data_IF_302889523754
#
_entry.id   IF_302889523754
#
_cell.length_a   1.000
_cell.length_b   1.000
_cell.length_c   1.000
_cell.angle_alpha   90.00
_cell.angle_beta   90.00
_cell.angle_gamma   90.00
#
_symmetry.space_group_name_H-M   'P 1'
#
loop_
_entity.id
_entity.type
_entity.pdbx_description
1 polymer ?
#
# COMPACT_ATOMS: atom_id res chain seq x y z
N UNK A 1 -19.39 -12.90 -16.73
CA UNK A 1 -18.01 -12.60 -15.81
C UNK A 1 -17.47 -11.46 -15.62
N UNK A 2 -17.88 -11.45 -14.01
CA UNK A 2 -17.07 -10.37 -13.39
C UNK A 2 -15.84 -10.64 -13.56
N UNK A 3 -15.06 -10.26 -14.01
CA UNK A 3 -13.19 -9.70 -13.22
C UNK A 3 -13.51 -8.80 -12.82
N UNK A 4 -13.67 -9.34 -11.56
CA UNK A 4 -13.06 -8.14 -10.78
C UNK A 4 -11.36 -8.49 -11.01
N UNK A 5 -10.74 -7.17 -11.26
CA UNK A 5 -9.59 -7.03 -12.21
C UNK A 5 -8.77 -6.42 -10.94
N UNK A 6 -9.00 -6.43 -9.67
CA UNK A 6 -8.30 -5.15 -8.24
C UNK A 6 -7.20 -6.45 -7.46
N UNK A 7 -6.08 -5.72 -7.85
CA UNK A 7 -4.96 -6.34 -6.80
C UNK A 7 -5.15 -6.21 -5.61
N UNK A 8 -4.93 -7.15 -4.67
CA UNK A 8 -4.90 -6.39 -3.37
C UNK A 8 -3.64 -7.03 -2.42
N UNK A 9 -2.58 -6.15 -2.15
CA UNK A 9 -1.48 -7.30 -1.34
C UNK A 9 -1.68 -6.43 0.19
N UNK A 10 -1.44 -7.49 1.14
CA UNK A 10 -0.86 -7.43 2.33
C UNK A 10 0.07 -7.39 2.96
N UNK A 11 1.21 -6.68 4.22
CA UNK A 11 2.33 -7.09 4.14
C UNK A 11 2.05 -6.97 6.02
N UNK A 12 2.19 -7.53 6.89
CA UNK A 12 1.70 -7.44 8.17
C UNK A 12 2.59 -8.50 8.84
N UNK A 13 3.43 -7.38 10.22
CA UNK A 13 4.30 -7.92 11.39
C UNK A 13 4.08 -8.06 12.50
N UNK A 14 3.99 -8.48 14.09
CA UNK A 14 3.98 -8.74 15.15
C UNK A 14 4.55 -7.94 15.90
N UNK A 15 5.33 -7.27 15.41
CA UNK A 15 6.24 -6.59 15.92
C UNK A 15 5.52 -5.48 17.14
N UNK A 16 6.16 -4.30 17.65
CA UNK A 16 5.68 -2.93 18.67
C UNK A 16 4.20 -2.11 17.79
N UNK A 17 4.73 -2.43 16.59
CA UNK A 17 4.09 -0.81 15.81
C UNK A 17 4.65 0.26 15.49
N UNK A 18 4.48 0.55 14.42
CA UNK A 18 5.14 2.06 14.00
C UNK A 18 4.43 3.10 14.18
N UNK A 19 4.54 4.21 14.77
CA UNK A 19 3.47 5.39 14.95
C UNK A 19 3.39 6.43 13.27
N UNK A 20 2.42 6.44 13.12
CA UNK A 20 1.96 6.62 11.26
C UNK A 20 1.91 8.28 11.69
N UNK A 21 1.56 8.90 12.89
CA UNK A 21 1.29 10.13 13.18
C UNK A 21 2.69 10.83 13.42
N UNK A 22 4.22 10.32 13.67
CA UNK A 22 5.08 10.65 14.48
C UNK A 22 6.31 10.09 12.91
N UNK A 23 5.97 9.54 12.06
CA UNK A 23 6.59 9.43 10.83
C UNK A 23 6.80 10.94 9.84
N UNK A 24 7.95 11.16 10.00
CA UNK A 24 8.08 12.40 8.77
C UNK A 24 7.26 11.82 7.38
N UNK A 25 6.85 13.04 6.70
CA UNK A 25 6.29 12.84 5.88
C UNK A 25 7.50 12.84 4.37
N UNK A 26 8.59 13.35 5.14
CA UNK A 26 10.35 12.93 4.45
C UNK A 26 10.92 11.48 4.55
N UNK A 27 10.13 10.65 4.97
CA UNK A 27 10.46 9.44 5.01
C UNK A 27 10.95 8.70 3.73
N UNK A 28 12.25 8.23 3.15
CA UNK A 28 12.28 8.29 1.72
C UNK A 28 11.79 6.55 1.39
N UNK A 29 11.48 5.56 2.49
CA UNK A 29 10.93 4.35 2.01
C UNK A 29 9.16 5.01 1.90
N UNK A 30 8.63 5.63 3.13
CA UNK A 30 7.15 5.87 2.55
C UNK A 30 6.80 6.80 1.44
N UNK A 31 7.89 7.53 0.63
CA UNK A 31 7.82 8.19 -0.19
C UNK A 31 7.48 7.64 -1.38
N UNK A 32 8.83 6.35 -1.48
CA UNK A 32 8.76 5.13 -2.78
C UNK A 32 7.84 4.94 -2.58
N UNK A 33 7.06 4.20 -1.82
CA UNK A 33 5.90 3.50 -1.87
C UNK A 33 4.52 4.29 -2.09
N UNK A 34 4.33 5.65 -1.76
CA UNK A 34 3.19 6.17 -2.05
C UNK A 34 3.47 6.97 -3.56
N UNK A 35 4.63 6.99 -3.68
CA UNK A 35 5.09 7.39 -5.27
C UNK A 35 4.42 6.19 -6.56
N UNK A 36 4.77 5.21 -5.61
CA UNK A 36 4.16 3.78 -6.57
C UNK A 36 2.96 3.11 -6.46
N UNK A 37 2.88 3.17 -5.51
CA UNK A 37 1.09 2.57 -5.39
C UNK A 37 -0.17 3.75 -5.16
N UNK A 38 0.21 5.65 -4.87
CA UNK A 38 -0.75 6.10 -5.66
C UNK A 38 -0.46 6.61 -7.51
N UNK A 39 0.85 7.44 -7.41
CA UNK A 39 0.90 7.78 -8.72
C UNK A 39 1.46 6.95 -10.10
N UNK A 40 1.94 6.05 -9.58
CA UNK A 40 2.23 4.79 -10.86
C UNK A 40 0.86 3.96 -11.32
N UNK A 41 0.54 3.76 -10.18
CA UNK A 41 -0.37 2.33 -10.24
C UNK A 41 -1.87 3.27 -9.77
N UNK A 42 -1.72 4.38 -9.85
CA UNK A 42 -3.46 4.55 -9.22
C UNK A 42 -4.37 4.21 -7.70
N UNK A 43 -3.24 3.53 -7.98
CA UNK A 43 -3.79 2.72 -5.87
C UNK A 43 -4.30 3.32 -4.82
N UNK A 44 -4.56 2.98 -4.05
CA UNK A 44 -4.91 3.66 -2.46
C UNK A 44 -4.05 2.17 -1.81
N UNK A 45 -3.15 3.14 -0.68
CA UNK A 45 -2.00 2.60 0.18
C UNK A 45 -3.30 2.63 1.85
N UNK A 46 -2.72 1.78 2.65
CA UNK A 46 -3.39 1.75 4.09
C UNK A 46 -2.40 1.22 5.32
N UNK A 47 -2.38 2.13 6.29
CA UNK A 47 -1.42 1.31 7.18
C UNK A 47 -2.41 1.07 8.69
N UNK A 48 -2.10 0.26 9.20
CA UNK A 48 -2.92 -0.09 10.67
C UNK A 48 -1.82 -0.39 11.62
N UNK A 49 -2.14 0.46 12.42
CA UNK A 49 -0.85 0.19 13.00
C UNK A 49 -0.71 0.30 14.60
N UNK A 50 0.43 -0.73 15.67
CA UNK A 50 -0.36 -1.03 17.42
C UNK A 50 0.29 -1.68 17.44
N UNK A 51 0.24 -1.85 18.76
CA UNK A 51 1.13 -2.32 19.71
C UNK A 51 0.73 -4.27 20.11
N UNK A 52 0.37 -4.78 18.45
CA UNK A 52 0.12 -5.80 18.03
C UNK A 52 0.83 -6.28 17.12
N UNK A 53 1.86 -5.02 16.38
CA UNK A 53 2.12 -5.52 15.35
C UNK A 53 1.51 -3.83 13.65
N UNK A 54 1.88 -4.62 12.95
CA UNK A 54 1.56 -3.71 11.93
C UNK A 54 1.00 -4.15 10.72
N UNK A 55 0.10 -3.75 9.94
CA UNK A 55 -0.80 -4.00 8.14
C UNK A 55 -0.38 -2.96 7.70
N UNK A 56 0.20 -3.20 6.71
CA UNK A 56 0.31 -2.17 5.18
C UNK A 56 -0.28 -3.14 4.24
N UNK A 57 -1.39 -2.43 3.92
CA UNK A 57 -2.27 -3.05 2.83
C UNK A 57 -2.21 -1.92 1.23
N UNK A 58 -2.35 -2.02 0.42
CA UNK A 58 -2.37 -1.35 -1.04
C UNK A 58 -3.36 -2.38 -2.02
N UNK A 59 -3.71 -1.56 -2.75
CA UNK A 59 -4.97 -2.17 -3.82
C UNK A 59 -5.26 -1.30 -4.72
N UNK A 60 -5.03 -1.90 -6.45
CA UNK A 60 -5.02 -1.19 -7.55
C UNK A 60 -5.54 -1.61 -8.37
N UNK A 61 -5.87 -1.39 -9.51
CA UNK A 61 -6.37 -2.25 -10.27
C UNK A 61 -5.40 -2.73 -11.67
N UNK A 62 -5.82 -4.07 -11.42
CA UNK A 62 -4.78 -4.66 -13.19
C UNK A 62 -5.12 -3.95 -14.24
N UNK A 63 -4.09 -3.60 -14.75
CA UNK A 63 -4.12 -3.20 -15.96
C UNK A 63 -4.20 -3.68 -17.10
N UNK A 64 -5.00 -4.05 -17.57
CA UNK A 64 -5.52 -5.11 -19.10
C UNK A 64 -4.13 -4.03 -20.13
N UNK A 65 -3.31 -4.70 -20.27
CA UNK A 65 -2.46 -3.89 -21.37
C UNK A 65 -3.53 -4.64 -22.63
N UNK A 66 -4.17 -3.78 -23.21
CA UNK A 66 -4.46 -4.46 -24.70
C UNK A 66 -3.35 -3.89 -25.49
N UNK A 67 -2.39 -4.88 -25.74
CA UNK A 67 -1.28 -4.90 -27.01
C UNK A 67 -1.97 -4.96 -27.67
N UNK A 68 -2.10 -3.18 -28.70
CA UNK A 68 -2.52 -3.04 -29.92
C UNK A 68 -1.90 -3.62 -30.92
#
# INVERSE_FOLDING_TARGET
>A
KIVDSKIYIEVSDDGCGFDTKTVKADSLGLLIINGYVKDKLKGKLNIESGKSGTKVYFRFQKINDVVV
#
